data_IF_859929928532
#
_entry.id   IF_859929928532
#
_cell.length_a   1.000
_cell.length_b   1.000
_cell.length_c   1.000
_cell.angle_alpha   90.00
_cell.angle_beta   90.00
_cell.angle_gamma   90.00
#
_symmetry.space_group_name_H-M   'P 1'
#
loop_
_entity.id
_entity.type
_entity.pdbx_description
1 polymer ?
#
# COMPACT_ATOMS: atom_id res chain seq x y z
N UNK A 1 15.60 7.75 9.69
CA UNK A 1 15.19 7.04 8.88
C UNK A 1 14.14 6.78 8.30
N UNK A 2 13.74 6.49 6.97
CA UNK A 2 12.65 7.14 5.86
C UNK A 2 12.51 5.23 6.25
N UNK A 3 11.01 5.12 6.78
CA UNK A 3 10.15 3.43 6.70
C UNK A 3 9.40 4.14 5.86
N UNK A 4 9.54 2.66 4.71
CA UNK A 4 8.82 2.30 3.69
C UNK A 4 8.00 1.44 4.26
N UNK A 5 7.01 1.41 3.88
CA UNK A 5 5.30 -0.28 4.29
C UNK A 5 5.35 0.06 3.10
N UNK A 6 5.41 -1.48 2.31
CA UNK A 6 4.90 -2.41 1.39
C UNK A 6 3.97 -3.26 1.82
N UNK A 7 3.10 -2.95 1.08
CA UNK A 7 1.10 -3.74 1.25
C UNK A 7 1.38 -4.43 0.24
N UNK A 8 0.59 -5.62 -0.03
CA UNK A 8 0.55 -6.69 -1.30
C UNK A 8 -0.82 -7.10 -0.99
N UNK A 9 -1.44 -7.09 -1.75
CA UNK A 9 -2.57 -7.91 -1.69
C UNK A 9 -2.91 -8.63 -3.23
N UNK A 10 -2.96 -10.75 -3.31
CA UNK A 10 -3.02 -10.64 -4.50
C UNK A 10 -4.26 -11.58 -4.10
N UNK A 11 -5.60 -11.33 -3.65
CA UNK A 11 -6.86 -12.20 -3.22
C UNK A 11 -6.62 -13.74 -4.30
N UNK A 12 -7.09 -14.63 -4.09
CA UNK A 12 -7.22 -15.93 -4.66
C UNK A 12 -8.27 -15.90 -5.73
N UNK A 13 -9.20 -15.53 -5.59
CA UNK A 13 -10.30 -15.29 -6.99
C UNK A 13 -9.71 -13.98 -7.91
N UNK A 14 -9.01 -13.49 -7.93
CA UNK A 14 -8.32 -12.77 -9.35
C UNK A 14 -6.88 -13.58 -9.95
N UNK A 15 -6.77 -12.25 -11.00
CA UNK A 15 -5.51 -12.88 -11.82
C UNK A 15 -4.71 -12.75 -10.91
N UNK A 16 -3.59 -13.76 -11.07
CA UNK A 16 -2.61 -13.92 -10.22
C UNK A 16 -1.21 -12.65 -10.53
N UNK A 17 -1.29 -11.77 -9.90
CA UNK A 17 0.29 -10.64 -10.36
C UNK A 17 1.12 -11.63 -9.57
N UNK A 18 2.47 -11.03 -10.08
CA UNK A 18 3.95 -11.45 -9.73
C UNK A 18 3.88 -10.33 -8.98
N UNK A 19 3.77 -10.07 -7.62
CA UNK A 19 4.00 -8.90 -6.50
C UNK A 19 5.12 -9.48 -5.33
N UNK A 20 5.82 -10.28 -5.88
CA UNK A 20 7.18 -10.97 -5.45
C UNK A 20 8.22 -10.55 -6.55
N UNK A 21 8.22 -10.25 -7.69
CA UNK A 21 9.13 -9.80 -8.63
C UNK A 21 9.09 -8.04 -8.09
N UNK A 22 7.98 -7.69 -7.85
CA UNK A 22 7.72 -6.25 -7.58
C UNK A 22 8.90 -6.00 -6.53
N UNK A 23 8.22 -6.93 -5.35
CA UNK A 23 8.99 -6.68 -3.92
C UNK A 23 10.60 -6.91 -4.28
N UNK A 24 11.06 -7.78 -4.59
CA UNK A 24 12.63 -7.66 -5.02
C UNK A 24 13.40 -6.84 -5.78
N UNK A 25 12.29 -6.19 -7.00
CA UNK A 25 13.14 -5.13 -7.77
C UNK A 25 13.29 -4.13 -7.31
N UNK A 26 12.42 -3.45 -6.25
CA UNK A 26 12.14 -2.74 -4.57
C UNK A 26 13.35 -3.07 -3.58
N UNK A 27 13.17 -3.91 -3.39
CA UNK A 27 14.82 -4.13 -2.62
C UNK A 27 15.73 -4.17 -3.29
N UNK A 28 15.89 -4.81 -4.58
CA UNK A 28 17.16 -4.64 -5.07
C UNK A 28 17.69 -2.91 -5.22
N UNK A 29 17.01 -2.42 -5.67
CA UNK A 29 17.05 -0.93 -5.80
C UNK A 29 17.24 0.18 -4.78
N UNK A 30 16.89 -0.23 -3.72
CA UNK A 30 17.19 0.15 -2.52
C UNK A 30 18.61 0.25 -1.69
N UNK A 31 19.10 -1.61 -2.29
CA UNK A 31 20.55 -1.33 -1.80
C UNK A 31 21.42 -1.46 -2.88
N UNK A 32 21.19 -0.33 -4.06
CA UNK A 32 22.20 0.29 -5.17
C UNK A 32 22.34 1.54 -4.98
N UNK A 33 20.47 2.18 -4.55
CA UNK A 33 20.56 3.45 -4.06
C UNK A 33 21.99 4.39 -2.90
N UNK A 34 22.31 5.23 -3.79
CA UNK A 34 23.55 5.96 -2.44
C UNK A 34 23.08 6.63 -1.26
N UNK A 35 21.83 6.58 -1.13
CA UNK A 35 21.48 6.83 0.63
C UNK A 35 20.53 5.33 0.81
N UNK A 36 20.87 3.94 0.99
CA UNK A 36 20.70 3.26 0.53
C UNK A 36 20.61 2.39 2.65
N UNK A 37 21.39 3.59 3.13
CA UNK A 37 20.97 3.33 4.52
C UNK A 37 20.09 4.26 5.66
N UNK A 38 19.62 5.03 4.51
CA UNK A 38 18.37 6.06 5.11
C UNK A 38 17.19 4.97 5.21
N UNK A 39 17.35 3.93 4.79
CA UNK A 39 15.84 3.36 4.22
C UNK A 39 15.71 1.95 5.13
N UNK A 40 14.34 1.87 5.32
CA UNK A 40 14.27 0.96 6.17
C UNK A 40 12.44 0.22 5.43
N UNK A 41 12.49 -1.35 4.82
CA UNK A 41 11.55 -1.68 4.22
C UNK A 41 10.96 -2.56 5.45
N UNK A 42 9.49 -2.34 5.47
CA UNK A 42 8.59 -3.79 6.08
C UNK A 42 7.77 -3.56 5.36
N UNK A 43 7.64 -4.88 4.76
CA UNK A 43 6.93 -5.78 4.08
C UNK A 43 5.60 -6.93 4.66
N UNK A 44 4.27 -6.32 3.91
CA UNK A 44 3.35 -7.19 4.99
C UNK A 44 2.11 -7.93 3.53
N UNK A 45 2.22 -8.79 3.17
CA UNK A 45 1.24 -9.61 2.86
C UNK A 45 0.15 -10.13 2.47
N UNK A 46 -0.65 -10.79 1.60
CA UNK A 46 -1.90 -11.12 2.04
C UNK A 46 -2.65 -10.25 2.72
N UNK A 47 -2.21 -8.68 2.47
CA UNK A 47 -3.17 -7.50 3.13
C UNK A 47 -4.51 -8.07 3.06
N UNK A 48 -5.30 -7.33 4.30
CA UNK A 48 -6.54 -7.77 5.02
C UNK A 48 -7.18 -6.06 5.03
N UNK A 49 -8.34 -5.46 4.92
CA UNK A 49 -8.75 -4.40 5.58
C UNK A 49 -8.45 -4.32 6.76
N UNK A 50 -8.87 -5.60 7.59
CA UNK A 50 -8.70 -5.37 8.67
C UNK A 50 -7.33 -4.72 9.50
N UNK A 51 -6.26 -5.51 8.41
CA UNK A 51 -5.16 -5.31 9.49
C UNK A 51 -4.41 -3.97 9.23
N UNK A 52 -4.87 -3.00 8.07
CA UNK A 52 -4.05 -2.05 7.46
C UNK A 52 -4.03 -0.88 8.72
N UNK A 53 -4.96 -0.47 9.38
CA UNK A 53 -5.04 0.68 10.42
C UNK A 53 -3.59 0.27 11.60
N UNK A 54 -3.49 -1.35 11.73
CA UNK A 54 -2.86 -2.26 12.52
C UNK A 54 -1.46 -1.70 11.71
N UNK A 55 -1.05 -1.90 10.49
CA UNK A 55 0.01 -1.67 10.40
C UNK A 55 0.99 -0.57 10.61
N UNK A 56 -0.02 0.47 9.79
CA UNK A 56 0.20 2.25 9.87
C UNK A 56 0.25 2.42 10.77
N UNK A 57 -0.38 2.40 12.36
CA UNK A 57 -0.16 2.21 13.65
C UNK A 57 1.44 1.72 14.24
N UNK A 58 1.71 0.80 13.73
CA UNK A 58 2.75 -0.18 14.49
C UNK A 58 4.00 0.07 14.01
N UNK A 59 4.25 0.28 12.59
CA UNK A 59 5.19 0.81 11.68
C UNK A 59 5.77 2.29 11.34
N UNK A 60 4.41 3.65 11.81
CA UNK A 60 4.42 4.55 11.57
C UNK A 60 5.28 4.93 10.41
N UNK A 61 4.66 4.57 9.07
CA UNK A 61 6.07 4.76 8.17
C UNK A 61 5.52 6.36 7.21
N UNK A 62 6.92 6.60 6.84
CA UNK A 62 7.09 8.02 6.08
C UNK A 62 6.37 7.49 4.75
N UNK A 63 6.89 6.38 4.35
CA UNK A 63 6.23 6.21 2.66
C UNK A 63 5.20 4.97 2.75
N UNK A 64 4.18 4.92 2.07
CA UNK A 64 3.29 3.58 1.58
C UNK A 64 2.96 3.57 0.64
N UNK A 65 3.75 1.87 0.38
CA UNK A 65 3.48 1.66 -0.99
C UNK A 65 2.27 0.60 -1.16
N UNK A 66 1.56 0.64 -1.45
CA UNK A 66 0.35 -0.74 -1.89
C UNK A 66 0.88 -1.25 -3.41
N UNK A 67 0.86 -2.43 -3.50
CA UNK A 67 0.69 -3.08 -5.08
C UNK A 67 -0.54 -4.03 -4.82
N UNK A 68 -0.77 -4.08 -5.75
CA UNK A 68 -2.35 -4.91 -5.65
C UNK A 68 -3.48 -4.58 -7.00
N UNK A 69 -4.56 -5.50 -7.21
CA UNK A 69 -5.73 -4.79 -8.03
C UNK A 69 -6.22 -4.02 -7.45
N UNK A 70 -7.07 -3.27 -8.60
CA UNK A 70 -8.04 -2.44 -8.55
C UNK A 70 -8.95 -2.21 -9.52
N UNK A 71 -10.28 -1.68 -9.09
CA UNK A 71 -11.69 -2.01 -9.99
C UNK A 71 -11.88 -0.55 -10.38
N UNK A 72 -12.50 -0.73 -11.81
CA UNK A 72 -12.87 0.12 -12.45
C UNK A 72 -13.72 1.63 -11.58
N UNK A 73 -14.59 1.65 -10.56
CA UNK A 73 -15.14 2.09 -9.44
C UNK A 73 -13.86 2.69 -8.52
N UNK A 74 -12.96 2.90 -8.89
CA UNK A 74 -11.90 3.61 -7.96
C UNK A 74 -11.89 2.56 -7.01
N UNK A 75 -11.40 1.41 -6.95
CA UNK A 75 -11.25 0.63 -5.78
C UNK A 75 -9.99 -0.12 -5.92
N UNK A 76 -9.53 -0.05 -4.63
CA UNK A 76 -7.88 -1.12 -4.15
C UNK A 76 -8.62 -2.21 -3.60
N UNK A 77 -8.09 -3.27 -4.25
CA UNK A 77 -8.61 -4.80 -3.34
C UNK A 77 -8.12 -5.40 -2.63
N UNK A 78 -7.97 -5.51 -1.63
CA UNK A 78 -7.31 -6.22 -0.28
C UNK A 78 -7.89 -7.79 -0.35
N UNK A 79 -7.52 -8.42 0.49
CA UNK A 79 -8.55 -9.92 1.06
C UNK A 79 -8.96 -9.70 2.29
N UNK A 80 -10.09 -10.59 2.02
CA UNK A 80 -11.12 -10.85 3.19
C UNK A 80 -10.54 -12.14 4.33
N UNK A 81 -10.86 -12.49 5.52
CA UNK A 81 -10.47 -13.52 6.30
C UNK A 81 -10.54 -14.41 5.45
N UNK A 82 -11.23 -14.53 4.52
CA UNK A 82 -10.80 -16.11 3.40
C UNK A 82 -9.65 -15.97 2.32
N UNK A 83 -9.16 -15.03 1.95
CA UNK A 83 -8.34 -14.77 1.56
C UNK A 83 -8.72 -14.24 0.02
N UNK A 84 -10.36 -13.90 -0.15
CA UNK A 84 -10.54 -13.41 -1.46
C UNK A 84 -10.78 -12.05 -1.19
N UNK A 85 -11.54 -11.49 -2.71
CA UNK A 85 -11.20 -9.70 -3.40
C UNK A 85 -11.94 -9.18 -1.90
N UNK A 86 -11.66 -8.23 -1.70
CA UNK A 86 -12.35 -7.40 -0.88
C UNK A 86 -12.08 -5.74 -1.32
N UNK A 87 -12.99 -5.35 -1.87
CA UNK A 87 -13.12 -3.94 -2.84
C UNK A 87 -12.90 -2.91 -1.11
N UNK A 88 -12.38 -1.90 -1.43
CA UNK A 88 -12.06 -0.79 -0.52
C UNK A 88 -11.77 0.51 -1.57
N UNK A 89 -13.19 1.29 -1.57
CA UNK A 89 -13.64 2.45 -2.01
C UNK A 89 -12.69 3.23 -1.41
N UNK A 90 -12.56 4.60 -2.54
CA UNK A 90 -11.69 5.94 -2.26
C UNK A 90 -11.77 6.41 -1.17
N UNK A 91 -13.70 7.09 -1.03
CA UNK A 91 -13.80 7.74 0.43
C UNK A 91 -12.97 6.76 1.69
N UNK A 92 -13.49 5.38 2.50
CA UNK A 92 -12.64 4.78 2.95
C UNK A 92 -10.90 4.67 2.86
N UNK A 93 -10.34 4.77 2.04
CA UNK A 93 -8.90 4.55 1.87
C UNK A 93 -8.68 5.93 2.46
N UNK A 94 -9.09 7.09 2.38
CA UNK A 94 -8.74 8.62 2.11
C UNK A 94 -9.33 8.90 3.57
N UNK A 95 -10.35 8.47 3.77
CA UNK A 95 -10.38 8.51 5.48
C UNK A 95 -9.63 8.06 6.27
N UNK A 96 -9.02 6.61 5.93
CA UNK A 96 -8.09 6.19 6.67
C UNK A 96 -6.81 7.14 7.20
N UNK A 97 -6.15 7.94 5.16
CA UNK A 97 -5.32 8.17 5.99
C UNK A 97 -5.52 9.44 6.32
N UNK A 98 -6.48 9.92 6.69
CA UNK A 98 -7.02 11.70 7.09
C UNK A 98 -6.60 11.29 8.63
N UNK A 99 -6.69 10.38 8.69
CA UNK A 99 -6.98 10.08 10.44
C UNK A 99 -5.70 9.44 10.96
N UNK A 100 -4.73 9.02 10.20
CA UNK A 100 -3.05 7.90 10.02
C UNK A 100 -2.04 9.04 9.79
N UNK A 101 -2.19 9.92 8.88
CA UNK A 101 -1.28 10.89 8.35
C UNK A 101 -0.08 11.34 8.93
N UNK A 102 0.49 11.26 10.28
CA UNK A 102 1.29 11.99 11.19
C UNK A 102 2.30 11.74 10.82
N UNK A 103 2.85 10.93 10.05
CA UNK A 103 4.34 10.25 9.23
C UNK A 103 4.28 10.21 8.09
N UNK A 104 3.64 9.83 7.42
CA UNK A 104 3.06 9.81 5.87
C UNK A 104 3.06 11.01 4.86
N UNK A 105 4.27 10.81 4.18
CA UNK A 105 4.87 11.97 3.24
C UNK A 105 4.21 11.51 1.77
N UNK A 106 4.40 9.98 1.41
CA UNK A 106 4.24 9.66 0.06
C UNK A 106 3.22 8.48 0.37
N UNK A 107 2.02 8.64 -0.39
CA UNK A 107 1.59 7.20 -0.88
C UNK A 107 1.56 6.71 -2.39
N UNK A 108 2.15 5.60 -2.75
CA UNK A 108 2.44 5.01 -3.85
C UNK A 108 1.33 3.81 -3.97
N UNK A 109 0.43 3.90 -5.22
CA UNK A 109 -0.83 2.99 -5.63
C UNK A 109 -0.02 2.10 -6.94
N UNK A 110 0.54 1.37 -6.54
CA UNK A 110 0.71 0.28 -7.80
C UNK A 110 -0.36 -0.68 -7.69
N UNK A 111 -1.84 -0.11 -8.68
CA UNK A 111 -3.10 -0.79 -8.84
C UNK A 111 -3.81 0.15 -10.30
N UNK A 112 -4.69 -0.66 -11.14
CA UNK A 112 -5.44 -0.76 -11.52
C UNK A 112 -6.70 0.98 -11.46
N UNK A 113 -6.93 2.13 -12.03
CA UNK A 113 -7.82 2.77 -11.94
C UNK A 113 -7.38 3.34 -10.41
N UNK A 114 -6.61 3.69 -10.08
CA UNK A 114 -5.78 4.36 -8.61
C UNK A 114 -6.06 5.74 -8.58
N UNK A 115 -5.91 6.83 -10.04
CA UNK A 115 -5.62 7.94 -9.67
C UNK A 115 -6.52 8.65 -8.69
N UNK A 116 -8.32 8.46 -9.24
CA UNK A 116 -9.28 8.92 -7.96
C UNK A 116 -8.85 9.03 -6.55
N UNK A 117 -8.18 7.67 -6.32
CA UNK A 117 -7.92 7.57 -4.98
C UNK A 117 -6.39 8.40 -4.30
N UNK A 118 -5.71 7.88 -5.12
CA UNK A 118 -4.34 8.65 -5.16
C UNK A 118 -4.44 10.86 -4.64
N UNK A 119 -5.43 11.44 -5.58
CA UNK A 119 -6.17 12.42 -5.51
C UNK A 119 -6.76 12.62 -4.40
N UNK A 120 -7.18 11.63 -3.41
CA UNK A 120 -8.62 11.71 -2.24
C UNK A 120 -7.11 11.74 -0.79
N UNK A 121 -6.45 10.91 -1.07
CA UNK A 121 -5.42 10.95 -0.39
C UNK A 121 -4.59 11.76 -0.19
N UNK A 122 -3.92 12.86 -1.31
CA UNK A 122 -3.19 13.73 -1.27
C UNK A 122 -3.63 14.73 -0.65
N UNK A 123 -5.25 14.47 -0.73
CA UNK A 123 -5.34 15.96 0.11
C UNK A 123 -5.39 16.24 1.84
N UNK A 124 -4.99 14.80 2.29
CA UNK A 124 -4.51 14.74 3.83
C UNK A 124 -3.04 14.22 4.28
N UNK A 125 -2.03 14.41 2.95
CA UNK A 125 -1.14 13.93 3.54
C UNK A 125 0.26 14.62 2.31
N UNK A 126 1.36 15.21 3.32
CA UNK A 126 2.27 16.48 2.27
C UNK A 126 2.86 15.88 1.52
#
# INVERSE_FOLDING_TARGET
>A
MIKILFLAANPTNTARLRLDEESRAIDQALRQAEYRDKFEIAQHWAVRVADLQGYLLRHKPDIVHFSGHGGQSSEIILEDSSGESHPVSTRALSTLFSVLKDNIRCVVLNACYSEQQARAIAEYID
#
